data_IF_340006489530
#
_entry.id   IF_340006489530
#
_cell.length_a   1.000
_cell.length_b   1.000
_cell.length_c   1.000
_cell.angle_alpha   90.00
_cell.angle_beta   90.00
_cell.angle_gamma   90.00
#
_symmetry.space_group_name_H-M   'P 1'
#
loop_
_entity.id
_entity.type
_entity.pdbx_description
1 polymer ?
#
# COMPACT_ATOMS: atom_id res chain seq x y z
N UNK A 1 9.90 23.50 -7.17
CA UNK A 1 11.42 23.50 -6.12
C UNK A 1 12.41 22.60 -5.67
N UNK A 2 12.24 21.29 -5.82
CA UNK A 2 12.88 20.53 -5.37
C UNK A 2 13.87 19.89 -6.56
N UNK A 3 13.58 20.21 -7.94
CA UNK A 3 14.96 20.43 -9.13
C UNK A 3 15.93 21.51 -9.17
N UNK A 4 15.37 22.61 -8.62
CA UNK A 4 15.75 24.00 -9.16
C UNK A 4 17.18 24.10 -7.64
N UNK A 5 18.09 24.30 -8.39
CA UNK A 5 19.18 24.82 -7.34
C UNK A 5 20.27 23.49 -6.96
N UNK A 6 21.31 23.72 -6.31
CA UNK A 6 22.17 22.79 -5.23
C UNK A 6 21.37 22.29 -3.95
N UNK A 7 21.38 20.59 -4.20
CA UNK A 7 20.78 20.34 -2.51
C UNK A 7 21.94 19.92 -1.69
N UNK A 8 21.55 21.29 -0.45
CA UNK A 8 22.34 20.52 1.05
C UNK A 8 21.90 19.64 1.43
N UNK A 9 22.81 18.31 1.14
CA UNK A 9 22.62 16.94 2.37
C UNK A 9 22.56 16.75 3.61
N UNK A 10 23.40 17.67 4.09
CA UNK A 10 23.80 17.93 5.96
C UNK A 10 22.26 18.68 5.68
N UNK A 11 22.05 19.78 5.64
CA UNK A 11 20.78 19.95 5.80
C UNK A 11 19.08 19.40 6.02
N UNK A 12 19.42 18.86 4.50
CA UNK A 12 18.36 17.72 4.21
C UNK A 12 18.14 16.58 5.36
N UNK A 13 19.38 16.14 6.08
CA UNK A 13 19.87 15.33 6.93
C UNK A 13 19.19 16.13 8.30
N UNK A 14 19.68 17.13 8.68
CA UNK A 14 19.00 17.88 9.64
C UNK A 14 17.08 18.15 9.68
N UNK A 15 16.64 17.99 8.48
CA UNK A 15 15.36 18.39 8.55
C UNK A 15 14.94 16.68 8.46
N UNK A 16 15.38 15.62 7.77
CA UNK A 16 14.86 14.54 8.38
C UNK A 16 14.81 14.01 9.34
N UNK A 17 15.50 14.04 10.20
CA UNK A 17 15.58 13.66 11.71
C UNK A 17 15.03 14.61 12.33
N UNK A 18 14.45 16.02 12.04
CA UNK A 18 13.36 16.53 13.07
C UNK A 18 12.22 16.07 12.27
N UNK A 19 11.75 15.58 11.02
CA UNK A 19 10.43 15.75 10.54
C UNK A 19 9.92 14.23 10.40
N UNK A 20 10.71 13.59 9.57
CA UNK A 20 10.33 11.96 8.81
C UNK A 20 11.50 11.09 10.24
N UNK A 21 12.49 11.42 10.82
CA UNK A 21 12.92 9.91 11.71
C UNK A 21 11.98 9.85 12.50
N UNK A 22 10.91 10.93 12.84
CA UNK A 22 10.25 10.47 14.54
C UNK A 22 9.17 9.25 13.55
N UNK A 23 8.52 8.92 12.58
CA UNK A 23 8.18 8.03 12.11
C UNK A 23 8.86 7.22 11.40
N UNK A 24 9.66 7.26 10.63
CA UNK A 24 10.64 6.23 9.36
C UNK A 24 11.43 5.74 10.05
N UNK A 25 12.09 4.78 10.07
CA UNK A 25 13.50 3.92 9.99
C UNK A 25 14.25 4.55 8.42
N UNK A 26 15.52 4.92 8.37
CA UNK A 26 16.73 5.36 7.38
C UNK A 26 17.85 4.86 8.47
N UNK A 27 18.92 3.85 7.60
CA UNK A 27 19.81 3.57 8.03
C UNK A 27 20.24 3.16 9.58
N UNK A 28 18.99 2.44 9.28
CA UNK A 28 19.12 2.25 11.50
C UNK A 28 19.00 3.39 12.63
N UNK A 29 18.84 4.25 12.37
CA UNK A 29 17.97 5.22 12.93
C UNK A 29 16.72 5.54 12.73
N UNK A 30 15.79 5.84 13.30
CA UNK A 30 14.84 6.70 13.71
C UNK A 30 13.39 6.05 14.34
N UNK A 31 12.06 5.78 13.95
CA UNK A 31 11.23 5.18 14.36
C UNK A 31 10.57 3.88 13.42
N UNK A 32 9.69 2.84 14.04
CA UNK A 32 8.97 1.86 13.25
C UNK A 32 7.50 2.25 12.89
N UNK A 33 7.43 3.56 13.01
CA UNK A 33 5.77 3.65 12.76
C UNK A 33 5.14 4.01 11.07
N UNK A 34 5.79 4.74 10.03
CA UNK A 34 5.93 4.28 8.82
C UNK A 34 6.75 3.01 8.68
N UNK A 35 6.79 2.96 7.43
CA UNK A 35 7.79 2.07 6.32
C UNK A 35 9.18 2.60 6.88
N UNK A 36 9.89 1.37 6.69
CA UNK A 36 11.51 1.95 6.38
C UNK A 36 11.92 2.26 5.18
N UNK A 37 12.49 3.62 5.18
CA UNK A 37 12.99 4.35 4.17
C UNK A 37 14.01 3.83 3.03
N UNK A 38 14.97 2.98 3.59
CA UNK A 38 15.75 1.90 3.12
C UNK A 38 15.29 1.27 2.19
N UNK A 39 15.10 1.12 0.86
CA UNK A 39 14.49 0.34 -0.24
C UNK A 39 13.03 0.99 -0.19
N UNK A 40 12.01 1.52 0.37
CA UNK A 40 10.91 1.93 0.50
C UNK A 40 10.86 3.12 0.62
N UNK A 41 10.01 3.83 -0.20
CA UNK A 41 9.48 5.60 -0.47
C UNK A 41 10.17 6.42 -1.46
N UNK A 42 10.76 5.67 -2.52
CA UNK A 42 12.63 6.01 -3.14
C UNK A 42 12.28 6.10 -4.26
N UNK A 43 11.81 4.65 -4.81
CA UNK A 43 11.68 4.24 -6.14
C UNK A 43 11.86 4.85 -7.55
N UNK A 44 11.76 6.09 -7.42
CA UNK A 44 11.56 7.12 -8.18
C UNK A 44 10.87 8.90 -7.27
N UNK A 45 11.67 10.31 -7.81
CA UNK A 45 11.43 11.01 -7.30
C UNK A 45 10.00 11.52 -7.23
N UNK A 46 9.59 11.31 -8.47
CA UNK A 46 7.83 11.33 -8.42
C UNK A 46 6.88 10.56 -7.51
N UNK A 47 7.11 9.11 -7.42
CA UNK A 47 6.72 8.63 -6.07
C UNK A 47 7.11 9.02 -4.77
N UNK A 48 8.13 9.64 -4.27
CA UNK A 48 8.57 10.14 -3.24
C UNK A 48 7.49 11.42 -3.03
N UNK A 49 7.88 12.08 -4.42
CA UNK A 49 7.16 14.00 -3.75
C UNK A 49 5.73 13.54 -3.99
N UNK A 50 4.93 12.18 -4.26
CA UNK A 50 3.17 12.01 -4.25
C UNK A 50 3.20 11.93 -2.72
N UNK A 51 4.29 10.64 -2.04
CA UNK A 51 4.04 10.85 -1.15
C UNK A 51 3.94 11.17 -0.07
N UNK A 52 4.91 12.48 -0.25
CA UNK A 52 5.59 13.60 0.60
C UNK A 52 4.75 14.60 0.75
N UNK A 53 3.89 14.98 -0.13
CA UNK A 53 3.40 16.04 -0.45
C UNK A 53 1.64 15.82 -0.63
N UNK A 54 1.07 14.60 -0.52
CA UNK A 54 -0.01 14.06 -0.45
C UNK A 54 -0.01 12.66 0.09
N UNK A 55 0.01 12.76 1.48
CA UNK A 55 -0.24 11.49 2.36
C UNK A 55 -0.97 10.37 1.83
N UNK A 56 -2.23 11.37 1.47
CA UNK A 56 -3.76 10.40 1.69
C UNK A 56 -3.95 10.12 0.48
N UNK A 57 -2.96 10.12 -0.59
CA UNK A 57 -3.53 9.75 -1.29
C UNK A 57 -3.52 8.18 -1.82
N UNK A 58 -2.41 7.48 -1.28
CA UNK A 58 -2.14 6.08 -1.17
C UNK A 58 -1.84 5.71 0.28
N UNK A 59 -2.76 5.60 0.80
CA UNK A 59 -3.11 4.93 2.27
C UNK A 59 -2.17 3.35 2.46
N UNK A 60 -1.31 3.00 2.60
CA UNK A 60 -1.22 1.36 2.87
C UNK A 60 -1.94 0.62 4.24
N UNK A 61 -2.83 -0.23 3.83
CA UNK A 61 -3.39 -0.89 5.08
C UNK A 61 -2.27 -1.27 6.61
N UNK A 62 -3.36 -0.48 7.47
CA UNK A 62 -2.92 -0.72 8.43
C UNK A 62 -2.17 0.99 8.48
N UNK A 63 -1.98 1.44 8.18
CA UNK A 63 -1.18 2.85 7.99
C UNK A 63 -2.24 3.96 8.26
N UNK A 64 -3.82 4.17 8.41
CA UNK A 64 -4.70 4.76 8.61
C UNK A 64 -4.44 5.54 9.97
N UNK A 65 -4.81 6.63 10.33
CA UNK A 65 -4.57 6.88 11.83
C UNK A 65 -6.06 6.28 12.32
N UNK A 66 -6.14 5.81 13.49
CA UNK A 66 -7.12 5.17 14.09
C UNK A 66 -6.76 6.04 15.46
N UNK A 67 -8.78 6.73 15.37
CA UNK A 67 -8.69 7.58 17.08
C UNK A 67 -9.89 6.68 17.88
N UNK A 68 -8.85 6.79 19.33
CA UNK A 68 -9.44 6.11 20.01
C UNK A 68 -10.56 6.72 21.13
N UNK A 69 -11.27 6.75 21.22
CA UNK A 69 -12.03 7.35 22.61
C UNK A 69 -12.38 6.15 23.69
N UNK A 70 -11.68 6.57 24.60
CA UNK A 70 -12.03 5.80 26.06
C UNK A 70 -12.95 6.30 26.93
N UNK A 71 -13.41 5.60 27.68
CA UNK A 71 -14.40 5.39 28.67
C UNK A 71 -14.30 6.33 30.20
N UNK A 72 -12.48 6.41 29.99
CA UNK A 72 -11.98 7.74 31.09
C UNK A 72 -12.02 9.04 30.53
N UNK A 73 -12.25 9.20 29.58
CA UNK A 73 -12.65 10.40 29.03
C UNK A 73 -11.11 10.62 27.57
N UNK A 74 -10.03 10.03 27.88
CA UNK A 74 -8.81 9.88 27.26
C UNK A 74 -9.42 9.84 25.32
N UNK A 75 -8.57 10.56 24.56
CA UNK A 75 -8.55 10.47 23.22
C UNK A 75 -7.03 10.54 22.97
N UNK A 76 -7.17 8.76 22.44
CA UNK A 76 -5.70 8.38 21.30
C UNK A 76 -5.87 8.11 20.34
N UNK A 77 -4.30 8.45 19.55
CA UNK A 77 -4.04 8.49 18.04
C UNK A 77 -3.03 7.64 17.70
N UNK A 78 -3.14 6.81 16.91
CA UNK A 78 -2.23 5.98 16.12
C UNK A 78 -2.62 4.92 15.01
N UNK A 79 -1.74 4.34 14.61
CA UNK A 79 -1.75 3.10 13.90
C UNK A 79 -2.16 2.00 14.56
N UNK A 80 -3.27 0.89 14.02
CA UNK A 80 -3.42 -0.58 15.20
C UNK A 80 -2.58 -1.44 14.34
N UNK A 81 -0.95 -1.41 15.92
CA UNK A 81 -0.29 -2.99 15.52
C UNK A 81 -0.90 -4.13 16.20
N UNK A 82 -2.07 -4.31 16.69
CA UNK A 82 -2.76 -5.32 17.27
C UNK A 82 -4.36 -4.99 17.57
N UNK A 83 -5.10 -5.91 16.84
CA UNK A 83 -6.60 -5.90 17.10
C UNK A 83 -6.72 -7.26 17.58
N UNK A 84 -7.33 -7.55 19.24
CA UNK A 84 -7.44 -8.94 19.65
C UNK A 84 -9.08 -8.58 20.52
N UNK A 85 -9.87 -10.14 20.68
CA UNK A 85 -11.21 -9.81 21.52
C UNK A 85 -10.70 -8.97 22.66
N UNK A 86 -9.59 -8.90 23.32
CA UNK A 86 -9.32 -8.86 24.60
C UNK A 86 -8.45 -7.03 24.69
N UNK A 87 -8.08 -6.68 23.67
CA UNK A 87 -7.26 -5.69 23.52
C UNK A 87 -6.89 -4.76 22.25
N UNK A 88 -7.04 -3.54 21.99
CA UNK A 88 -6.16 -3.05 21.01
C UNK A 88 -4.99 -2.48 21.34
N UNK A 89 -4.01 -2.23 20.61
CA UNK A 89 -2.37 -1.33 20.62
C UNK A 89 -2.03 -0.37 19.75
N UNK A 90 -2.08 0.55 19.88
CA UNK A 90 -2.03 1.93 18.79
C UNK A 90 -0.65 1.86 19.27
N UNK A 91 0.06 2.50 17.83
CA UNK A 91 1.01 2.86 17.62
C UNK A 91 1.29 4.44 17.04
N UNK A 92 1.53 5.20 17.71
CA UNK A 92 1.42 6.94 17.27
C UNK A 92 2.43 7.42 17.10
N UNK A 93 2.44 8.30 16.82
CA UNK A 93 3.89 9.16 16.08
C UNK A 93 4.87 9.57 17.55
N UNK A 94 6.32 9.35 16.86
CA UNK A 94 7.13 9.00 17.88
C UNK A 94 7.35 7.84 18.58
N UNK A 95 6.60 6.42 17.90
CA UNK A 95 6.92 5.31 18.64
C UNK A 95 6.30 5.17 19.77
N UNK A 96 5.17 5.83 20.18
CA UNK A 96 4.40 5.82 21.55
C UNK A 96 3.51 4.56 21.54
N UNK A 97 3.43 3.83 22.40
CA UNK A 97 2.59 2.72 22.26
C UNK A 97 1.54 3.02 23.67
N UNK A 98 0.19 2.45 23.01
CA UNK A 98 -0.51 2.70 23.68
C UNK A 98 -1.57 1.65 23.60
N UNK A 99 -1.45 0.54 24.88
CA UNK A 99 -2.53 -0.60 24.87
C UNK A 99 -3.86 -0.68 25.71
N UNK A 100 -4.97 -0.29 24.93
CA UNK A 100 -6.06 0.09 25.51
C UNK A 100 -7.40 -1.41 25.61
N UNK A 101 -7.81 -2.24 26.82
CA UNK A 101 -8.76 -2.90 27.11
C UNK A 101 -9.62 -2.83 26.21
N UNK A 102 -10.53 -3.68 25.50
CA UNK A 102 -11.48 -3.43 24.39
C UNK A 102 -12.71 -2.75 24.97
N UNK A 103 -12.54 -3.36 26.73
CA UNK A 103 -13.64 -2.97 27.34
C UNK A 103 -13.92 -1.48 27.88
N UNK A 104 -12.43 -0.90 28.12
CA UNK A 104 -12.55 0.72 28.05
C UNK A 104 -12.66 1.59 26.89
N UNK A 105 -12.80 1.18 25.91
CA UNK A 105 -13.17 1.47 24.53
C UNK A 105 -14.60 2.18 24.13
N UNK A 106 -14.71 3.18 24.11
CA UNK A 106 -15.92 3.88 24.16
C UNK A 106 -16.21 3.87 22.41
N UNK A 107 -15.05 4.66 21.87
CA UNK A 107 -15.02 4.48 20.07
C UNK A 107 -13.95 4.53 19.56
N UNK A 108 -14.11 3.37 18.63
CA UNK A 108 -12.73 3.48 18.00
C UNK A 108 -13.00 3.57 16.15
N UNK A 109 -12.19 4.54 15.80
CA UNK A 109 -12.63 5.11 14.53
C UNK A 109 -11.30 5.36 13.77
N UNK A 110 -11.33 4.71 12.52
CA UNK A 110 -10.94 4.79 11.06
C UNK A 110 -10.86 6.27 11.19
N UNK A 111 -10.00 7.04 10.58
CA UNK A 111 -10.03 8.57 10.34
C UNK A 111 -10.26 8.59 9.22
N UNK A 112 -9.59 7.57 8.22
CA UNK A 112 -9.83 7.77 6.75
C UNK A 112 -9.09 8.74 5.98
N UNK A 113 -7.86 8.95 7.09
CA UNK A 113 -6.54 9.94 6.50
C UNK A 113 -5.36 8.98 7.11
N UNK A 114 -3.93 8.98 6.48
CA UNK A 114 -2.70 8.13 7.06
C UNK A 114 -2.82 9.47 8.49
N UNK A 115 -1.78 8.21 9.37
CA UNK A 115 -0.90 8.84 10.11
C UNK A 115 0.06 9.93 10.00
N UNK A 116 0.85 9.66 8.61
CA UNK A 116 1.79 10.24 8.35
C UNK A 116 1.28 11.51 8.04
N UNK A 117 1.81 12.95 9.06
CA UNK A 117 1.24 14.27 8.47
C UNK A 117 1.46 15.00 7.90
N UNK A 118 0.20 16.02 6.78
CA UNK A 118 0.59 16.22 5.85
C UNK A 118 0.93 17.77 5.98
N UNK A 119 1.71 18.81 5.04
CA UNK A 119 1.78 19.78 4.55
C UNK A 119 3.68 20.28 4.71
N UNK A 120 3.86 19.10 4.72
CA UNK A 120 5.42 18.70 3.78
C UNK A 120 5.89 19.46 2.38
N UNK A 121 4.85 19.68 1.73
CA UNK A 121 4.56 20.40 0.54
C UNK A 121 4.90 21.94 0.77
N UNK A 122 4.73 22.61 2.44
CA UNK A 122 4.73 23.56 2.67
C UNK A 122 5.91 24.53 3.09
N UNK A 123 7.02 23.29 3.07
CA UNK A 123 8.39 23.90 3.55
C UNK A 123 8.75 24.62 2.44
N UNK A 124 9.98 25.55 2.76
CA UNK A 124 10.38 26.37 1.81
C UNK A 124 11.27 25.45 1.01
N UNK A 125 11.18 26.41 -0.08
CA UNK A 125 11.51 25.61 -1.64
C UNK A 125 13.22 24.83 -1.18
N UNK A 126 14.09 25.36 -0.81
CA UNK A 126 14.80 25.34 -0.10
C UNK A 126 15.36 24.00 0.81
N UNK A 127 14.53 23.98 1.65
CA UNK A 127 14.34 23.38 2.56
C UNK A 127 13.57 21.87 2.02
N UNK A 128 12.95 22.31 1.09
CA UNK A 128 11.78 21.25 0.81
C UNK A 128 12.87 20.49 -0.16
N UNK A 129 13.74 21.14 -1.11
CA UNK A 129 14.71 20.20 -2.26
C UNK A 129 15.95 19.37 -1.28
N UNK A 130 16.31 20.22 -0.22
CA UNK A 130 17.44 19.27 0.45
C UNK A 130 16.91 18.21 1.41
N UNK A 131 15.81 18.33 1.93
CA UNK A 131 15.20 17.21 2.29
C UNK A 131 15.37 16.12 1.31
N UNK A 132 14.24 16.34 0.43
CA UNK A 132 13.19 15.34 -0.67
C UNK A 132 14.99 14.91 -1.14
N UNK A 133 16.30 15.69 -1.84
CA UNK A 133 17.43 15.31 -2.16
C UNK A 133 18.46 14.05 -0.96
N UNK A 134 18.25 14.00 0.03
CA UNK A 134 18.66 13.62 0.95
C UNK A 134 18.20 12.34 1.25
N UNK A 135 16.52 12.17 0.96
CA UNK A 135 16.35 10.43 0.93
C UNK A 135 16.45 10.28 0.13
N UNK A 136 16.49 10.53 -1.14
CA UNK A 136 16.94 10.12 -2.50
C UNK A 136 18.22 9.55 -2.56
N UNK A 137 18.95 10.46 -2.27
CA UNK A 137 20.52 10.14 -2.42
C UNK A 137 21.32 10.25 -1.28
N UNK A 138 20.93 9.54 0.00
CA UNK A 138 21.84 10.09 1.05
C UNK A 138 23.40 9.94 1.33
N UNK A 139 24.32 10.49 1.63
CA UNK A 139 25.46 9.64 1.53
C UNK A 139 25.97 8.59 2.02
N UNK A 140 25.10 7.79 3.20
CA UNK A 140 26.04 6.49 2.68
C UNK A 140 25.63 5.67 1.77
N UNK A 141 24.86 6.42 0.72
CA UNK A 141 24.96 5.69 -0.41
C UNK A 141 25.98 6.03 -1.43
N UNK A 142 26.88 6.69 -1.04
CA UNK A 142 27.88 7.33 -2.12
C UNK A 142 27.67 8.99 -2.50
N UNK A 143 28.83 9.53 -3.53
CA UNK A 143 28.25 11.13 -3.11
C UNK A 143 27.48 11.10 -4.34
N UNK A 144 26.73 11.79 -4.00
CA UNK A 144 25.81 12.64 -5.74
C UNK A 144 26.49 13.53 -6.47
N UNK A 145 27.08 13.01 -7.31
CA UNK A 145 27.36 13.19 -8.46
C UNK A 145 26.48 13.43 -9.85
N UNK A 146 27.37 14.26 -10.48
CA UNK A 146 26.04 15.20 -11.19
C UNK A 146 25.61 14.65 -12.38
N UNK A 147 26.12 12.50 -12.72
CA UNK A 147 25.23 11.81 -13.48
C UNK A 147 24.44 10.88 -12.40
N UNK A 148 24.53 11.12 -11.40
CA UNK A 148 23.51 9.88 -10.18
C UNK A 148 22.49 11.46 -9.81
N UNK A 149 22.52 12.83 -9.88
CA UNK A 149 21.67 13.81 -10.03
C UNK A 149 21.18 13.75 -11.41
N UNK A 150 21.46 13.80 -12.73
CA UNK A 150 21.22 14.11 -14.07
C UNK A 150 20.14 12.41 -14.10
N UNK A 151 20.45 11.22 -13.41
CA UNK A 151 20.00 10.25 -14.00
C UNK A 151 18.62 10.05 -13.17
N UNK A 152 18.93 10.61 -11.48
CA UNK A 152 17.32 10.47 -10.76
C UNK A 152 16.26 11.50 -10.88
N UNK A 153 17.46 13.26 -11.73
CA UNK A 153 15.72 13.78 -12.42
C UNK A 153 15.38 13.78 -13.33
N UNK A 154 16.33 12.62 -14.38
CA UNK A 154 15.83 11.25 -15.99
C UNK A 154 14.20 11.55 -15.40
N UNK A 155 14.49 10.69 -14.34
CA UNK A 155 13.34 9.65 -13.97
C UNK A 155 12.15 10.37 -13.70
N UNK A 156 11.92 11.35 -13.51
CA UNK A 156 10.95 12.12 -13.05
C UNK A 156 10.56 12.73 -14.65
N UNK A 157 11.09 13.43 -14.98
CA UNK A 157 11.03 14.06 -17.06
C UNK A 157 10.48 12.91 -17.84
N UNK A 158 10.64 11.69 -17.31
CA UNK A 158 10.10 10.43 -18.43
C UNK A 158 9.04 10.25 -18.07
N UNK A 159 8.79 9.78 -17.02
CA UNK A 159 7.26 9.61 -15.99
C UNK A 159 6.44 10.78 -15.96
N UNK A 160 6.84 11.84 -15.93
CA UNK A 160 5.82 12.83 -16.51
C UNK A 160 5.42 12.88 -18.31
N UNK A 161 6.65 12.58 -18.84
CA UNK A 161 6.37 12.27 -20.13
C UNK A 161 5.58 11.24 -20.58
N UNK A 162 5.79 10.30 -20.28
CA UNK A 162 5.10 8.38 -20.52
C UNK A 162 3.52 9.05 -20.01
N UNK A 163 3.07 9.81 -18.78
CA UNK A 163 1.71 10.08 -18.80
C UNK A 163 1.49 10.49 -19.63
N UNK A 164 1.79 11.98 -20.33
CA UNK A 164 1.48 12.75 -21.34
C UNK A 164 1.72 12.83 -22.74
N UNK A 165 2.30 11.54 -23.29
CA UNK A 165 2.28 10.23 -24.03
C UNK A 165 1.07 9.25 -24.39
N UNK A 166 0.82 9.31 -23.11
CA UNK A 166 -0.33 8.05 -22.79
C UNK A 166 0.47 6.73 -22.56
N UNK A 167 1.54 6.53 -22.51
CA UNK A 167 2.22 5.11 -21.73
C UNK A 167 1.89 4.99 -20.17
N UNK A 168 2.46 3.88 -19.85
CA UNK A 168 2.31 4.20 -18.49
C UNK A 168 3.62 4.07 -17.89
N UNK A 169 3.49 5.01 -16.32
CA UNK A 169 4.62 5.22 -15.52
C UNK A 169 5.09 4.20 -15.00
N UNK A 170 6.56 3.92 -14.56
CA UNK A 170 6.92 3.03 -13.86
C UNK A 170 6.28 2.28 -12.90
N UNK A 171 6.03 1.08 -12.66
CA UNK A 171 5.16 0.62 -11.16
C UNK A 171 6.01 0.88 -10.21
N UNK A 172 5.09 1.40 -9.25
CA UNK A 172 5.18 1.56 -8.01
C UNK A 172 5.19 0.20 -6.97
N UNK A 173 5.87 -0.45 -6.97
CA UNK A 173 6.02 -1.96 -6.31
C UNK A 173 6.02 -1.88 -4.76
N UNK A 174 5.94 -0.45 -4.22
CA UNK A 174 6.03 0.28 -2.91
C UNK A 174 4.41 -0.02 -2.37
N UNK A 175 3.56 0.97 -3.14
CA UNK A 175 1.93 1.27 -2.70
C UNK A 175 1.46 -0.35 -3.23
N UNK A 176 2.14 -0.85 -4.25
CA UNK A 176 1.34 -2.51 -4.27
C UNK A 176 1.37 -2.92 -2.82
N UNK A 177 3.11 -3.43 -2.46
CA UNK A 177 2.80 -3.94 -1.72
C UNK A 177 2.47 -3.50 0.41
N UNK A 178 2.53 -1.94 -0.19
CA UNK A 178 1.72 -1.40 1.33
C UNK A 178 0.10 -1.67 0.87
N UNK A 179 -0.17 -1.40 -0.03
CA UNK A 179 -2.06 -1.65 -0.31
C UNK A 179 -2.11 -3.01 0.64
N UNK A 180 -2.00 -4.11 0.59
CA UNK A 180 -2.05 -5.21 1.80
C UNK A 180 -0.86 -6.08 2.38
N UNK A 181 -0.02 -5.73 3.56
CA UNK A 181 0.99 -5.78 3.54
C UNK A 181 1.02 -7.87 4.09
N UNK A 182 0.02 -8.01 4.14
CA UNK A 182 -0.26 -9.70 4.39
C UNK A 182 -0.46 -10.69 3.43
N UNK A 183 -0.39 -9.66 1.99
CA UNK A 183 -0.98 -10.53 1.08
C UNK A 183 0.58 -9.90 0.02
N UNK A 184 1.19 -11.41 -0.31
CA UNK A 184 1.91 -11.02 -1.57
C UNK A 184 1.42 -11.00 -2.87
N UNK A 185 1.80 -10.10 -3.32
CA UNK A 185 1.25 -9.58 -4.99
C UNK A 185 2.10 -10.59 -5.99
N UNK A 186 1.72 -11.17 -7.05
CA UNK A 186 2.13 -11.75 -7.77
C UNK A 186 1.24 -11.24 -9.15
N UNK A 187 2.00 -10.40 -9.88
CA UNK A 187 1.90 -9.65 -11.55
C UNK A 187 3.01 -9.48 -12.41
N UNK A 188 2.42 -9.49 -13.92
CA UNK A 188 3.59 -9.15 -14.77
C UNK A 188 3.59 -7.25 -14.69
N UNK A 189 4.44 -7.22 -15.12
CA UNK A 189 4.75 -5.86 -15.52
C UNK A 189 4.12 -5.09 -16.50
N UNK A 190 2.83 -5.58 -17.11
CA UNK A 190 2.10 -5.45 -17.99
C UNK A 190 0.92 -4.49 -17.86
N UNK A 191 0.53 -3.10 -19.60
CA UNK A 191 -0.07 -2.69 -19.13
C UNK A 191 -0.40 -1.98 -18.13
N UNK A 192 0.80 -1.08 -17.71
CA UNK A 192 0.94 -0.34 -16.40
C UNK A 192 0.36 -1.12 -14.90
N UNK A 193 0.32 -2.44 -14.67
CA UNK A 193 -0.25 -3.50 -13.45
C UNK A 193 1.22 -3.97 -13.11
N UNK A 194 1.00 -4.34 -12.14
CA UNK A 194 0.29 -3.75 -10.76
C UNK A 194 0.24 -2.42 -10.84
N UNK A 195 -0.72 -2.05 -10.20
CA UNK A 195 -0.69 -0.18 -9.42
C UNK A 195 -1.97 -0.21 -8.35
N UNK A 196 -1.60 0.81 -7.92
CA UNK A 196 -3.22 0.80 -6.44
C UNK A 196 -3.72 2.58 -7.13
N UNK A 197 -4.41 2.72 -7.31
CA UNK A 197 -5.62 3.44 -7.51
C UNK A 197 -5.76 4.71 -6.48
N UNK A 198 -5.59 5.72 -6.14
CA UNK A 198 -6.18 6.97 -5.24
C UNK A 198 -8.08 6.06 -5.31
N UNK A 199 -8.29 5.89 -6.39
CA UNK A 199 -9.98 5.77 -6.21
C UNK A 199 -10.24 4.72 -7.34
N UNK A 200 -10.79 4.13 -7.98
CA UNK A 200 -11.74 3.58 -8.50
C UNK A 200 -13.61 3.32 -8.18
N UNK A 201 -14.30 4.06 -8.91
CA UNK A 201 -15.46 3.78 -8.75
C UNK A 201 -15.74 4.26 -7.43
N UNK A 202 -15.78 4.76 -6.64
CA UNK A 202 -16.05 5.52 -5.35
C UNK A 202 -15.62 4.62 -3.76
N UNK A 203 -14.80 3.90 -4.47
CA UNK A 203 -13.31 3.01 -3.59
C UNK A 203 -12.04 3.68 -3.67
N UNK A 204 -11.61 4.12 -2.45
CA UNK A 204 -10.44 4.00 -2.05
C UNK A 204 -9.32 2.85 -2.33
N UNK A 205 -8.37 3.67 -2.89
CA UNK A 205 -6.99 3.08 -2.38
C UNK A 205 -7.05 0.77 -2.93
N UNK A 206 -7.49 1.23 -4.31
CA UNK A 206 -8.00 -0.06 -5.20
C UNK A 206 -6.81 -0.41 -5.80
N UNK A 207 -6.26 -1.82 -5.84
CA UNK A 207 -4.98 -2.33 -6.08
C UNK A 207 -5.50 -2.82 -7.63
N UNK A 208 -4.97 -2.84 -8.66
CA UNK A 208 -5.01 -3.33 -9.83
C UNK A 208 -3.86 -3.99 -10.33
N UNK A 209 -4.58 -5.28 -11.20
CA UNK A 209 -3.89 -6.13 -11.01
C UNK A 209 -4.48 -6.52 -13.07
N UNK A 210 -3.80 -7.20 -13.67
CA UNK A 210 -4.10 -8.18 -14.73
C UNK A 210 -3.34 -9.20 -15.36
N UNK A 211 -3.58 -10.69 -15.75
CA UNK A 211 -3.02 -11.70 -15.80
C UNK A 211 -1.87 -11.54 -16.74
N UNK A 212 -0.75 -12.54 -16.70
CA UNK A 212 0.12 -12.91 -17.19
C UNK A 212 0.23 -12.91 -18.74
N UNK A 213 0.66 -12.20 -19.60
CA UNK A 213 0.63 -11.76 -21.47
C UNK A 213 1.99 -12.70 -21.92
N UNK A 214 2.74 -12.53 -21.78
CA UNK A 214 3.67 -13.15 -22.06
C UNK A 214 4.28 -14.64 -21.57
N UNK A 215 4.43 -15.64 -22.51
CA UNK A 215 5.37 -16.72 -22.21
C UNK A 215 4.17 -17.63 -21.83
N UNK A 216 3.25 -17.40 -20.96
CA UNK A 216 1.44 -17.80 -20.58
C UNK A 216 0.64 -17.33 -20.14
N UNK A 217 -0.59 -17.46 -21.24
CA UNK A 217 -1.61 -16.50 -21.51
C UNK A 217 -2.79 -17.56 -20.38
N UNK A 218 -2.33 -18.74 -19.55
CA UNK A 218 -2.99 -19.25 -18.59
C UNK A 218 -2.42 -19.20 -17.15
N UNK A 219 -1.55 -18.20 -17.15
CA UNK A 219 -0.77 -17.72 -15.84
C UNK A 219 -1.92 -16.70 -15.08
N UNK A 220 -2.18 -16.63 -13.65
CA UNK A 220 -3.26 -15.52 -13.42
C UNK A 220 -2.17 -14.92 -12.43
N UNK A 221 -2.72 -13.01 -12.45
CA UNK A 221 -2.38 -12.65 -11.36
C UNK A 221 -3.03 -13.07 -9.99
N UNK A 222 -2.10 -12.99 -9.11
CA UNK A 222 -2.26 -13.18 -7.62
C UNK A 222 -2.23 -12.56 -6.31
N UNK A 223 -3.06 -12.83 -5.29
CA UNK A 223 -2.78 -12.12 -3.91
C UNK A 223 -2.63 -13.54 -3.24
N UNK A 224 -1.58 -14.25 -2.72
CA UNK A 224 -1.14 -14.85 -1.91
C UNK A 224 -0.87 -15.08 -0.08
N UNK A 225 -1.26 -15.32 0.56
CA UNK A 225 -0.96 -15.29 1.90
C UNK A 225 -0.46 -16.20 2.54
N UNK A 226 0.19 -16.66 3.24
CA UNK A 226 0.22 -18.01 4.37
C UNK A 226 -0.30 -17.72 5.73
N UNK A 227 -0.32 -18.60 6.05
CA UNK A 227 -1.04 -18.47 7.63
C UNK A 227 -1.84 -19.33 8.71
N UNK A 228 -2.04 -19.87 9.67
CA UNK A 228 -2.36 -20.58 10.40
C UNK A 228 -3.78 -20.48 10.94
N UNK A 229 -4.78 -21.43 10.31
CA UNK A 229 -6.30 -20.85 10.49
C UNK A 229 -6.65 -21.91 11.47
N UNK A 230 -7.04 -20.36 12.81
CA UNK A 230 -7.73 -20.39 14.22
C UNK A 230 -8.25 -21.47 14.24
N UNK A 231 -7.75 -22.99 14.95
CA UNK A 231 -8.86 -24.10 15.57
C UNK A 231 -10.37 -24.17 16.33
N UNK A 232 -9.97 -22.67 16.65
CA UNK A 232 -11.69 -22.43 17.97
C UNK A 232 -12.88 -21.64 17.03
N UNK A 233 -12.30 -20.80 16.17
CA UNK A 233 -13.09 -19.19 15.58
C UNK A 233 -13.18 -20.18 14.34
N UNK A 234 -14.39 -19.78 13.85
CA UNK A 234 -14.75 -19.91 12.32
C UNK A 234 -14.03 -18.73 11.48
N UNK A 235 -12.76 -18.96 10.88
CA UNK A 235 -12.46 -17.80 9.70
C UNK A 235 -13.41 -17.63 8.62
N UNK A 236 -13.38 -16.78 8.03
CA UNK A 236 -14.13 -16.21 6.49
C UNK A 236 -12.96 -15.56 5.59
N UNK A 237 -12.43 -15.89 4.59
CA UNK A 237 -11.88 -15.36 3.89
C UNK A 237 -13.47 -13.81 2.88
N UNK A 238 -12.77 -12.69 3.04
CA UNK A 238 -13.60 -11.80 2.36
C UNK A 238 -12.81 -11.29 1.04
N UNK A 239 -13.57 -10.93 -0.15
CA UNK A 239 -12.79 -10.55 -1.18
C UNK A 239 -13.57 -9.38 -1.72
N UNK A 240 -13.58 -8.26 -1.76
CA UNK A 240 -14.25 -7.34 -2.55
C UNK A 240 -13.52 -6.68 -3.70
N UNK A 241 -14.07 -7.08 -5.08
CA UNK A 241 -13.18 -6.84 -6.20
C UNK A 241 -14.48 -6.60 -7.19
N UNK A 242 -13.38 -5.86 -8.50
CA UNK A 242 -14.86 -5.26 -9.38
C UNK A 242 -14.13 -5.78 -11.18
N UNK A 243 -14.56 -5.75 -12.03
CA UNK A 243 -14.03 -5.91 -13.20
C UNK A 243 -13.90 -4.53 -14.17
N UNK A 244 -13.14 -4.54 -14.89
CA UNK A 244 -12.82 -3.13 -15.93
C UNK A 244 -14.75 -2.95 -16.77
N UNK A 245 -14.52 -1.65 -17.52
CA UNK A 245 -16.32 -1.75 -17.93
C UNK A 245 -16.46 -2.57 -18.95
N UNK A 246 -15.75 -2.89 -20.16
CA UNK A 246 -15.65 -3.87 -21.35
C UNK A 246 -14.72 -4.95 -21.02
N UNK A 247 -14.64 -5.76 -19.71
CA UNK A 247 -14.12 -6.93 -19.74
C UNK A 247 -14.83 -7.56 -18.36
N UNK A 248 -14.44 -9.35 -18.16
CA UNK A 248 -14.90 -9.93 -17.42
C UNK A 248 -13.43 -10.55 -17.06
N UNK A 249 -13.32 -11.19 -16.07
CA UNK A 249 -11.78 -12.02 -15.74
C UNK A 249 -12.58 -13.11 -14.38
N UNK A 250 -11.79 -13.87 -14.34
CA UNK A 250 -12.25 -15.27 -13.19
C UNK A 250 -11.41 -15.09 -12.01
N UNK A 251 -12.47 -14.75 -11.26
CA UNK A 251 -11.50 -15.49 -9.34
C UNK A 251 -11.77 -16.54 -9.38
N UNK A 252 -10.43 -16.96 -8.74
CA UNK A 252 -10.61 -18.34 -8.44
C UNK A 252 -9.49 -18.07 -7.02
N UNK A 253 -10.42 -18.95 -5.79
CA UNK A 253 -9.49 -18.89 -4.48
C UNK A 253 -9.58 -20.20 -4.71
N UNK A 254 -7.75 -20.46 -4.50
CA UNK A 254 -6.94 -21.69 -4.07
C UNK A 254 -6.57 -22.16 -2.79
N UNK A 255 -7.28 -22.53 -2.02
CA UNK A 255 -6.77 -22.99 -0.45
C UNK A 255 -5.91 -24.62 -0.66
N UNK A 256 -4.04 -24.20 -0.23
CA UNK A 256 -3.30 -25.53 -0.23
C UNK A 256 -3.25 -26.61 -1.55
N UNK A 257 -4.00 -25.58 -2.59
CA UNK A 257 -3.59 -26.27 -4.58
C UNK A 257 -5.61 -26.47 -4.13
N UNK A 258 -5.97 -27.01 -3.44
CA UNK A 258 -7.87 -27.18 -4.06
C UNK A 258 -8.50 -26.00 -4.36
N UNK A 259 -9.15 -25.38 -5.10
CA UNK A 259 -10.08 -24.50 -5.69
C UNK A 259 -11.47 -24.32 -4.55
N UNK A 260 -11.51 -23.59 -3.63
CA UNK A 260 -12.50 -23.19 -3.05
C UNK A 260 -13.92 -21.99 -3.46
N UNK A 261 -12.98 -21.43 -4.28
CA UNK A 261 -14.16 -20.56 -4.98
C UNK A 261 -13.50 -21.05 -6.66
N UNK A 262 -14.44 -20.46 -8.02
CA UNK A 262 -14.42 -19.94 -8.76
C UNK A 262 -15.46 -19.16 -9.38
N UNK A 263 -15.53 -17.99 -9.54
CA UNK A 263 -16.68 -17.35 -10.18
C UNK A 263 -15.87 -16.25 -11.34
N UNK A 264 -16.83 -15.74 -12.59
CA UNK A 264 -16.39 -14.52 -13.23
C UNK A 264 -17.29 -12.99 -12.46
N UNK A 265 -15.96 -12.54 -12.15
CA UNK A 265 -15.98 -11.03 -12.21
C UNK A 265 -16.50 -9.98 -13.06
N UNK A 266 -17.87 -9.77 -13.55
CA UNK A 266 -18.70 -9.21 -15.01
C UNK A 266 -18.60 -7.24 -13.89
N UNK A 267 -18.66 -6.87 -15.04
CA UNK A 267 -18.95 -5.50 -14.94
C UNK A 267 -20.23 -5.37 -14.41
N UNK A 268 -20.44 -4.85 -13.43
CA UNK A 268 -21.80 -4.59 -12.57
C UNK A 268 -22.24 -3.20 -13.02
N UNK A 269 -23.58 -2.70 -12.96
CA UNK A 269 -24.17 -2.15 -13.48
C UNK A 269 -23.85 -0.84 -12.61
N UNK A 270 -23.44 0.35 -12.98
CA UNK A 270 -23.54 1.09 -12.21
C UNK A 270 -21.90 1.46 -11.12
N UNK A 271 -21.65 0.32 -11.39
CA UNK A 271 -19.90 0.43 -10.66
C UNK A 271 -19.51 -0.38 -9.58
N UNK A 272 -20.91 -1.06 -9.59
CA UNK A 272 -21.17 -1.92 -7.93
C UNK A 272 -19.78 -2.57 -8.11
N UNK A 273 -19.12 -3.10 -6.42
CA UNK A 273 -17.89 -4.24 -6.37
C UNK A 273 -19.11 -5.35 -6.07
N UNK A 274 -18.35 -6.55 -6.61
CA UNK A 274 -18.35 -7.95 -6.34
C UNK A 274 -17.76 -8.12 -5.25
N UNK A 275 -18.88 -8.75 -3.89
CA UNK A 275 -18.02 -9.60 -2.59
C UNK A 275 -18.57 -10.75 -2.67
N UNK A 276 -17.26 -11.50 -2.32
CA UNK A 276 -17.19 -13.00 -2.32
C UNK A 276 -16.82 -13.49 -0.63
N UNK A 277 -17.78 -14.42 -0.12
CA UNK A 277 -17.05 -14.70 1.08
C UNK A 277 -16.93 -16.56 0.96
N UNK A 278 -15.74 -16.60 1.39
CA UNK A 278 -15.08 -18.34 1.52
C UNK A 278 -14.87 -18.53 3.07
N UNK A 279 -15.51 -19.66 3.06
CA UNK A 279 -15.43 -20.34 4.80
C UNK A 279 -14.11 -21.17 4.80
N UNK A 280 -13.74 -20.85 5.86
CA UNK A 280 -12.03 -21.47 5.95
C UNK A 280 -12.11 -22.73 6.81
N UNK A 281 -13.34 -23.02 7.33
CA UNK A 281 -13.96 -24.24 8.78
C UNK A 281 -13.38 -25.41 7.87
N UNK A 282 -13.05 -25.60 6.93
CA UNK A 282 -12.33 -27.20 6.11
C UNK A 282 -11.11 -27.27 6.66
N UNK A 283 -10.40 -25.99 6.86
CA UNK A 283 -8.50 -26.07 7.60
C UNK A 283 -8.49 -25.73 8.72
N UNK A 284 -9.79 -25.72 9.42
CA UNK A 284 -9.24 -25.28 10.60
C UNK A 284 -7.85 -25.94 11.40
N UNK A 285 -7.14 -25.47 12.18
CA UNK A 285 -5.51 -25.87 12.97
C UNK A 285 -4.57 -26.27 12.34
N UNK A 286 -5.05 -25.78 10.61
CA UNK A 286 -3.75 -26.06 9.42
C UNK A 286 -3.03 -25.10 9.38
N UNK A 287 -1.76 -25.39 8.45
CA UNK A 287 -1.49 -24.40 8.21
C UNK A 287 -1.81 -23.88 6.74
N UNK A 288 -2.23 -23.02 6.06
CA UNK A 288 -2.80 -22.97 4.54
C UNK A 288 -2.13 -21.78 3.93
N UNK A 289 -1.59 -21.83 2.53
CA UNK A 289 -1.46 -20.77 1.56
C UNK A 289 -2.94 -20.58 1.09
N UNK A 290 -3.42 -19.54 1.06
CA UNK A 290 -4.47 -19.13 -0.19
C UNK A 290 -4.37 -18.25 -1.11
N UNK A 291 -4.14 -18.42 -2.46
CA UNK A 291 -3.76 -17.65 -3.38
C UNK A 291 -5.42 -17.10 -3.80
N UNK A 292 -5.57 -15.66 -4.04
CA UNK A 292 -7.01 -15.50 -4.57
C UNK A 292 -6.53 -14.91 -6.24
N UNK A 293 -6.72 -15.59 -7.44
CA UNK A 293 -6.09 -15.54 -8.26
C UNK A 293 -7.34 -14.70 -9.41
N UNK A 294 -6.75 -13.89 -10.40
CA UNK A 294 -6.72 -13.05 -11.32
C UNK A 294 -7.00 -13.79 -12.66
N UNK A 295 -7.92 -14.96 -12.91
CA UNK A 295 -7.93 -15.25 -14.54
C UNK A 295 -8.46 -14.51 -15.54
N UNK A 296 -7.38 -14.83 -16.82
CA UNK A 296 -8.15 -14.22 -18.26
C UNK A 296 -9.70 -15.51 -18.31
N UNK A 297 -10.46 -14.37 -18.84
CA UNK A 297 -11.84 -15.23 -19.30
C UNK A 297 -11.83 -15.50 -20.81
N UNK A 298 -11.58 -14.00 -21.67
CA UNK A 298 -11.74 -13.69 -22.99
C UNK A 298 -10.13 -12.90 -23.67
N UNK A 299 -9.54 -12.69 -22.93
CA UNK A 299 -7.90 -11.60 -23.18
C UNK A 299 -8.54 -10.63 -23.81
N UNK A 300 -9.65 -10.10 -23.19
CA UNK A 300 -10.38 -9.05 -23.45
C UNK A 300 -10.25 -8.12 -22.09
N UNK A 301 -9.56 -6.75 -21.70
CA UNK A 301 -9.45 -5.87 -20.58
C UNK A 301 -9.92 -6.99 -18.86
N UNK A 302 -9.00 -7.90 -19.35
CA UNK A 302 -8.90 -8.43 -17.96
C UNK A 302 -8.31 -7.89 -16.74
N UNK A 303 -8.38 -6.52 -16.58
CA UNK A 303 -8.19 -5.96 -15.11
C UNK A 303 -8.75 -6.07 -14.08
N UNK A 304 -8.61 -6.85 -13.02
CA UNK A 304 -8.75 -6.54 -11.74
C UNK A 304 -8.69 -5.50 -11.18
N UNK A 305 -9.53 -5.30 -10.14
CA UNK A 305 -9.85 -4.29 -9.34
C UNK A 305 -9.89 -4.63 -7.78
N UNK A 306 -9.35 -4.44 -7.00
CA UNK A 306 -9.15 -5.12 -5.72
C UNK A 306 -9.44 -3.89 -4.56
N UNK A 307 -10.66 -4.24 -4.02
CA UNK A 307 -10.90 -3.26 -2.89
C UNK A 307 -10.35 -3.77 -1.44
N UNK A 308 -10.72 -5.11 -1.01
CA UNK A 308 -10.23 -5.65 -0.15
C UNK A 308 -10.06 -7.18 -0.48
N UNK A 309 -9.23 -7.73 0.44
CA UNK A 309 -8.36 -8.60 0.62
C UNK A 309 -8.54 -9.08 2.08
N UNK A 310 -9.05 -9.92 3.24
CA UNK A 310 -9.13 -9.77 4.75
C UNK A 310 -9.41 -11.37 4.85
N UNK A 311 -9.01 -12.05 6.02
CA UNK A 311 -9.50 -12.86 6.73
C UNK A 311 -9.90 -12.37 8.30
N UNK A 312 -11.26 -13.07 8.66
CA UNK A 312 -11.37 -12.30 9.75
C UNK A 312 -12.52 -13.82 10.50
#
# INVERSE_FOLDING_TARGET
AALKGEPNLEAGRALFVALCATCHEFYGGGKQVGPELIGSGRSSLDTLLNNVIDPNQIIGNGYQNIVVTTKDGRTLSGRVIEDTPTRVRLLGIGGTEEVIAREQIEKLEDTGVSLMPSGFGELPDEQFRDLIWFILAPPEEGPLTKDKKEALATLVTETAAASASGGFPPIDWESVSLWNPEWRVFAPEFEGTPRVLPEFRGRKNVLQLHPYDEGDRTKPAALERRFKVDADRPETLKITCGAHERGDWRLRVVVNGEIALEEDVTPAPQGRWREFTVPLATWRGQEVTIRAENYATGWAWEFSYWAEVRVE
#
